data_IF_069462434283
#
_entry.id   IF_069462434283
#
_cell.length_a   1.000
_cell.length_b   1.000
_cell.length_c   1.000
_cell.angle_alpha   90.00
_cell.angle_beta   90.00
_cell.angle_gamma   90.00
#
_symmetry.space_group_name_H-M   'P 1'
#
loop_
_entity.id
_entity.type
_entity.pdbx_description
1 polymer ?
#
# COMPACT_ATOMS: atom_id res chain seq x y z
N UNK A 1 22.46 13.49 8.10
CA UNK A 1 23.32 11.85 8.14
C UNK A 1 23.82 11.62 6.78
N UNK A 2 22.78 11.25 5.60
CA UNK A 2 23.39 11.06 4.67
C UNK A 2 24.88 11.59 3.95
N UNK A 3 24.68 13.10 4.04
CA UNK A 3 26.14 13.52 3.74
C UNK A 3 27.14 13.32 4.43
N UNK A 4 26.61 12.98 5.88
CA UNK A 4 27.89 12.76 6.80
C UNK A 4 28.66 11.54 6.55
N UNK A 5 27.86 10.47 6.07
CA UNK A 5 27.74 9.53 5.98
C UNK A 5 29.46 9.17 4.81
N UNK A 6 28.16 10.03 3.50
CA UNK A 6 29.14 9.87 2.38
C UNK A 6 30.46 10.57 2.49
N UNK A 7 31.24 11.55 3.38
CA UNK A 7 32.25 12.21 3.68
C UNK A 7 32.99 11.35 4.33
N UNK A 8 32.66 10.84 5.30
CA UNK A 8 33.32 10.46 6.12
C UNK A 8 33.39 8.64 6.06
N UNK A 9 32.39 8.08 5.35
CA UNK A 9 32.50 7.05 4.65
C UNK A 9 33.89 6.51 3.77
N UNK A 10 34.41 5.01 4.37
CA UNK A 10 36.01 5.03 3.72
C UNK A 10 35.07 4.72 2.09
N UNK A 11 35.94 5.25 0.80
CA UNK A 11 35.63 5.02 -0.21
C UNK A 11 36.62 4.06 -1.21
N UNK A 12 36.59 2.77 -0.97
CA UNK A 12 36.99 1.87 -1.92
C UNK A 12 37.65 2.26 -2.93
N UNK A 13 38.24 2.54 -3.88
CA UNK A 13 38.18 3.32 -5.81
C UNK A 13 38.30 1.78 -6.42
N UNK A 14 38.44 0.61 -5.92
CA UNK A 14 38.63 -0.74 -6.38
C UNK A 14 37.64 -1.28 -5.84
N UNK A 15 36.27 -1.06 -6.14
CA UNK A 15 35.58 -2.30 -5.53
C UNK A 15 35.26 -3.52 -6.84
N UNK A 16 35.27 -4.56 -5.94
CA UNK A 16 35.39 -5.89 -6.81
C UNK A 16 34.41 -5.86 -7.49
N UNK A 17 34.09 -6.34 -8.82
CA UNK A 17 32.59 -6.12 -9.71
C UNK A 17 31.42 -7.11 -9.06
N UNK A 18 31.90 -8.42 -7.73
CA UNK A 18 31.03 -9.00 -6.89
C UNK A 18 30.58 -8.18 -5.91
N UNK A 19 31.00 -7.27 -5.49
CA UNK A 19 30.18 -6.08 -4.51
C UNK A 19 29.30 -5.43 -5.58
N UNK A 20 28.81 -5.26 -6.47
CA UNK A 20 28.02 -4.47 -7.58
C UNK A 20 26.82 -5.48 -8.17
N UNK A 21 27.12 -6.72 -7.72
CA UNK A 21 26.52 -7.52 -8.51
C UNK A 21 24.96 -8.00 -7.28
N UNK A 22 23.50 -8.28 -7.50
CA UNK A 22 22.83 -9.17 -6.64
C UNK A 22 23.06 -10.22 -5.90
N UNK A 23 22.99 -10.65 -5.07
CA UNK A 23 23.27 -11.31 -4.20
C UNK A 23 22.49 -12.64 -4.71
N UNK A 24 23.10 -13.77 -5.07
CA UNK A 24 22.17 -15.15 -5.79
C UNK A 24 22.98 -15.99 -5.27
N UNK A 25 23.17 -16.06 -3.76
CA UNK A 25 23.46 -17.32 -3.01
C UNK A 25 24.72 -18.43 -3.62
N UNK A 26 25.00 -17.53 -4.43
CA UNK A 26 26.60 -17.85 -5.26
C UNK A 26 26.48 -18.79 -6.57
N UNK A 27 24.91 -17.67 -6.98
CA UNK A 27 24.69 -18.74 -8.41
C UNK A 27 24.87 -17.58 -9.42
N UNK A 28 25.16 -17.65 -10.70
CA UNK A 28 24.84 -16.27 -11.81
C UNK A 28 23.47 -16.05 -11.60
N UNK A 29 23.79 -15.03 -12.05
CA UNK A 29 22.37 -13.87 -12.24
C UNK A 29 21.48 -14.49 -13.57
N UNK A 30 20.34 -15.73 -12.87
CA UNK A 30 19.81 -16.56 -14.39
C UNK A 30 18.21 -15.03 -14.50
N UNK A 31 18.55 -14.47 -15.64
CA UNK A 31 17.57 -13.53 -16.42
C UNK A 31 16.54 -14.14 -16.04
N UNK A 32 15.18 -14.08 -15.25
CA UNK A 32 14.11 -13.90 -15.58
C UNK A 32 13.43 -12.76 -14.36
N UNK A 33 13.07 -11.70 -15.10
CA UNK A 33 12.82 -10.11 -14.19
C UNK A 33 10.83 -10.54 -14.24
N UNK A 34 10.73 -11.53 -14.94
CA UNK A 34 9.43 -11.39 -14.68
C UNK A 34 8.97 -12.41 -13.56
N UNK A 35 8.48 -11.92 -12.61
CA UNK A 35 7.93 -12.78 -11.38
C UNK A 35 6.24 -12.10 -11.59
N UNK A 36 5.79 -13.97 -11.65
CA UNK A 36 4.32 -13.77 -11.98
C UNK A 36 3.71 -13.04 -10.94
N UNK A 37 3.00 -11.86 -10.57
CA UNK A 37 2.75 -10.92 -9.78
C UNK A 37 1.42 -11.69 -9.79
N UNK A 38 0.81 -12.24 -8.01
CA UNK A 38 -0.46 -12.65 -8.41
C UNK A 38 -1.30 -11.37 -8.02
N UNK A 39 -2.45 -11.73 -8.64
CA UNK A 39 -3.43 -11.03 -8.92
C UNK A 39 -3.96 -10.50 -7.49
N UNK A 40 -4.10 -10.44 -6.04
CA UNK A 40 -4.14 -10.63 -4.89
C UNK A 40 -3.64 -9.51 -4.73
N UNK A 41 -2.33 -8.73 -5.02
CA UNK A 41 -1.74 -7.89 -5.17
C UNK A 41 -2.70 -6.79 -5.39
N UNK A 42 -2.96 -6.82 -6.72
CA UNK A 42 -3.32 -5.65 -7.26
C UNK A 42 -5.12 -5.16 -6.76
N UNK A 43 -5.94 -6.76 -6.05
CA UNK A 43 -7.31 -6.36 -5.79
C UNK A 43 -6.76 -5.76 -3.94
N UNK A 44 -6.06 -5.60 -3.68
CA UNK A 44 -5.63 -5.18 -2.20
C UNK A 44 -4.96 -3.88 -2.31
N UNK A 45 -4.39 -3.55 -3.37
CA UNK A 45 -3.96 -2.21 -3.52
C UNK A 45 -5.21 -1.64 -4.00
N UNK A 46 -6.19 -2.00 -4.83
CA UNK A 46 -7.04 -1.17 -5.34
C UNK A 46 -8.52 -1.08 -3.97
N UNK A 47 -8.41 -2.12 -3.54
CA UNK A 47 -9.27 -1.54 -2.27
C UNK A 47 -8.78 -0.68 -1.03
N UNK A 48 -7.39 -0.59 -0.97
CA UNK A 48 -6.66 0.32 -0.02
C UNK A 48 -7.27 1.97 -0.66
N UNK A 49 -7.18 1.94 -2.24
CA UNK A 49 -7.28 3.07 -2.47
C UNK A 49 -8.47 3.59 -2.46
N UNK A 50 -9.87 2.82 -2.70
CA UNK A 50 -10.95 3.18 -2.83
C UNK A 50 -11.06 3.47 -1.30
N UNK A 51 -10.89 2.68 -0.16
CA UNK A 51 -10.88 2.75 1.56
C UNK A 51 -10.25 4.42 1.91
N UNK A 52 -8.97 4.58 1.24
CA UNK A 52 -8.46 5.96 1.66
C UNK A 52 -8.94 7.15 0.84
N UNK A 53 -9.70 6.94 -0.22
CA UNK A 53 -11.13 8.10 -0.70
C UNK A 53 -11.97 8.03 0.25
N UNK A 54 -12.62 7.15 0.76
CA UNK A 54 -13.86 7.26 1.72
C UNK A 54 -13.54 8.19 3.08
N UNK A 55 -11.61 8.09 3.26
CA UNK A 55 -11.49 8.86 4.27
C UNK A 55 -11.35 10.14 4.13
N UNK A 56 -11.08 10.79 3.13
CA UNK A 56 -10.90 12.31 2.41
C UNK A 56 -12.23 12.25 2.26
N UNK A 57 -13.18 11.48 2.33
CA UNK A 57 -14.86 12.24 2.06
C UNK A 57 -15.03 12.29 3.73
N UNK A 58 -14.59 11.46 4.50
CA UNK A 58 -14.96 11.90 5.80
C UNK A 58 -14.32 13.43 6.60
N UNK A 59 -13.04 13.72 6.56
CA UNK A 59 -12.49 14.85 6.97
C UNK A 59 -13.29 16.15 6.73
N UNK A 60 -13.59 16.52 5.48
CA UNK A 60 -14.54 17.56 5.52
C UNK A 60 -15.73 17.39 5.97
N UNK A 61 -16.75 16.51 6.14
CA UNK A 61 -18.03 16.02 6.76
C UNK A 61 -17.72 15.96 8.56
N UNK A 62 -16.57 15.50 8.99
CA UNK A 62 -16.34 15.58 10.41
C UNK A 62 -15.93 17.35 10.98
N UNK A 63 -14.95 18.22 9.96
CA UNK A 63 -14.91 19.42 10.41
C UNK A 63 -16.58 20.07 10.59
N UNK A 64 -17.07 19.83 9.40
CA UNK A 64 -18.24 20.60 9.54
C UNK A 64 -19.45 20.46 10.16
N UNK A 65 -19.49 18.57 10.80
CA UNK A 65 -21.05 17.82 11.86
C UNK A 65 -21.38 18.70 11.90
N UNK A 66 -20.88 20.09 13.05
CA UNK A 66 -21.45 20.91 13.55
C UNK A 66 -22.70 21.75 13.08
N UNK A 67 -22.57 21.99 11.81
CA UNK A 67 -23.61 22.79 10.93
C UNK A 67 -24.39 21.65 10.10
N UNK A 68 -24.21 20.51 10.08
CA UNK A 68 -24.87 19.76 9.07
C UNK A 68 -26.28 19.29 10.17
N UNK A 69 -25.69 18.91 11.22
CA UNK A 69 -26.69 18.43 12.52
C UNK A 69 -27.44 17.05 12.24
N UNK A 70 -28.09 16.55 12.58
CA UNK A 70 -29.15 15.11 12.05
C UNK A 70 -28.94 14.70 11.20
N UNK A 71 -29.03 15.36 10.02
CA UNK A 71 -29.14 15.17 8.35
C UNK A 71 -27.83 14.69 8.41
N UNK A 72 -26.96 15.45 8.47
CA UNK A 72 -25.14 14.68 7.81
C UNK A 72 -24.86 13.85 8.51
N UNK A 73 -25.66 13.70 9.77
CA UNK A 73 -25.10 12.54 10.29
C UNK A 73 -26.17 11.02 9.84
N UNK A 74 -27.31 11.27 9.33
CA UNK A 74 -27.89 10.19 8.74
C UNK A 74 -27.16 9.94 7.17
N UNK A 75 -26.71 10.89 6.79
CA UNK A 75 -25.91 10.57 5.47
C UNK A 75 -24.69 9.84 5.80
N UNK A 76 -24.01 10.34 6.33
CA UNK A 76 -22.37 9.82 6.99
C UNK A 76 -23.02 8.42 7.74
N UNK A 77 -24.00 8.18 7.91
CA UNK A 77 -24.25 6.80 8.44
C UNK A 77 -24.59 5.68 7.00
N UNK A 78 -25.42 6.44 6.15
CA UNK A 78 -25.97 5.61 4.89
C UNK A 78 -24.35 5.48 4.02
N UNK A 79 -23.42 6.41 4.22
CA UNK A 79 -22.25 6.25 3.31
C UNK A 79 -21.57 5.18 3.73
N UNK A 80 -20.79 5.12 5.10
CA UNK A 80 -20.11 4.30 5.70
C UNK A 80 -20.80 2.76 5.72
N UNK A 81 -22.56 2.70 5.85
CA UNK A 81 -23.23 1.86 5.60
C UNK A 81 -23.12 1.11 4.16
N UNK A 82 -22.83 1.59 2.96
CA UNK A 82 -22.50 1.45 1.78
C UNK A 82 -21.24 0.87 1.47
N UNK A 83 -20.30 1.65 1.84
CA UNK A 83 -18.62 1.09 1.95
C UNK A 83 -18.15 -0.10 2.35
N UNK A 84 -18.93 -0.18 3.58
CA UNK A 84 -18.64 -1.52 4.76
C UNK A 84 -19.98 -2.43 3.97
N UNK A 85 -20.35 -2.58 3.26
CA UNK A 85 -21.31 -3.40 2.69
C UNK A 85 -20.21 -3.74 1.46
N UNK A 86 -19.90 -3.08 0.55
CA UNK A 86 -18.52 -3.67 -0.36
C UNK A 86 -17.13 -4.29 0.29
N UNK A 87 -16.72 -4.18 1.28
CA UNK A 87 -15.66 -4.43 2.05
C UNK A 87 -16.23 -6.09 2.32
N UNK A 88 -17.42 -5.92 2.97
CA UNK A 88 -18.15 -7.37 3.56
C UNK A 88 -18.20 -8.05 2.01
N UNK A 89 -18.71 -7.29 1.24
CA UNK A 89 -18.69 -8.52 -0.31
C UNK A 89 -17.28 -8.91 -1.07
N UNK A 90 -16.17 -7.72 -0.41
CA UNK A 90 -14.79 -8.22 -1.04
C UNK A 90 -14.62 -9.22 -0.09
N UNK A 91 -14.28 -9.08 1.26
CA UNK A 91 -13.80 -9.79 1.92
C UNK A 91 -14.76 -11.51 1.79
N UNK A 92 -16.07 -11.68 1.87
CA UNK A 92 -16.86 -13.03 1.38
C UNK A 92 -16.24 -13.35 0.16
N UNK A 93 -15.65 -12.77 -1.02
CA UNK A 93 -15.08 -13.47 -2.49
C UNK A 93 -13.81 -13.52 -2.04
N UNK A 94 -13.04 -13.61 -0.77
CA UNK A 94 -11.85 -14.18 -0.44
C UNK A 94 -10.89 -13.44 -1.01
N UNK A 95 -11.10 -11.89 -1.87
CA UNK A 95 -9.95 -10.95 -1.83
C UNK A 95 -8.90 -10.64 -0.41
N UNK A 96 -9.07 -11.37 0.22
CA UNK A 96 -8.28 -10.73 1.98
C UNK A 96 -7.50 -12.32 1.77
N UNK A 97 -7.77 -13.05 1.49
CA UNK A 97 -6.67 -14.37 1.71
C UNK A 97 -5.87 -14.75 1.07
N UNK A 98 -4.84 -14.47 2.18
CA UNK A 98 -3.55 -14.98 1.95
C UNK A 98 -3.27 -17.01 1.49
N UNK A 99 -3.42 -17.50 0.65
CA UNK A 99 -3.06 -18.70 0.76
C UNK A 99 -1.56 -19.27 1.31
N UNK A 100 -1.49 -20.18 1.73
CA UNK A 100 0.38 -20.04 2.12
C UNK A 100 0.39 -20.75 1.22
#
# INVERSE_FOLDING_TARGET
MFTLATVLGPKNLKRPQSQSEPFESGNPSSGTQHVKLSVKFYLTAILFVVFDIEAIFLYPWAVLFQRLGWVGLAEMLVFIGVLSAGLVYCWKKGALEWQT
#
